data_IF_730281712108
#
_entry.id   IF_730281712108
#
_cell.length_a   1.000
_cell.length_b   1.000
_cell.length_c   1.000
_cell.angle_alpha   90.00
_cell.angle_beta   90.00
_cell.angle_gamma   90.00
#
_symmetry.space_group_name_H-M   'P 1'
#
loop_
_entity.id
_entity.type
_entity.pdbx_description
1 polymer ?
#
# COMPACT_ATOMS: atom_id res chain seq x y z
N UNK A 1 -1.28 -12.10 -25.33
CA UNK A 1 -0.44 -11.14 -25.02
C UNK A 1 1.35 -12.29 -24.87
N UNK A 2 2.63 -11.97 -25.33
CA UNK A 2 3.47 -12.78 -25.61
C UNK A 2 4.62 -12.78 -24.05
N UNK A 3 5.57 -13.58 -24.26
CA UNK A 3 6.08 -13.51 -22.55
C UNK A 3 6.48 -12.23 -22.03
N UNK A 4 7.29 -11.87 -23.36
CA UNK A 4 8.12 -10.14 -23.61
C UNK A 4 7.37 -9.25 -23.01
N UNK A 5 6.02 -9.23 -23.51
CA UNK A 5 4.84 -8.15 -22.94
C UNK A 5 4.60 -8.46 -21.50
N UNK A 6 4.40 -10.13 -21.26
CA UNK A 6 4.09 -10.19 -19.90
C UNK A 6 5.20 -9.82 -17.99
N UNK A 7 6.42 -9.85 -19.21
CA UNK A 7 7.70 -10.03 -18.01
C UNK A 7 7.82 -8.59 -18.09
N UNK A 8 7.64 -7.61 -19.02
CA UNK A 8 7.54 -5.83 -19.06
C UNK A 8 6.51 -5.63 -18.18
N UNK A 9 5.54 -6.02 -17.20
CA UNK A 9 4.46 -5.69 -16.66
C UNK A 9 4.82 -5.85 -15.27
N UNK A 10 5.99 -6.45 -15.17
CA UNK A 10 6.11 -6.73 -13.78
C UNK A 10 6.96 -5.75 -13.01
N UNK A 11 7.43 -4.62 -13.75
CA UNK A 11 8.46 -3.23 -13.53
C UNK A 11 7.62 -2.19 -14.21
N UNK A 12 7.68 -0.87 -13.48
CA UNK A 12 7.35 0.39 -13.97
C UNK A 12 7.96 0.33 -15.22
N UNK A 13 7.33 1.63 -16.21
CA UNK A 13 7.89 2.32 -16.56
C UNK A 13 8.82 3.55 -16.70
N UNK A 14 8.31 3.99 -15.17
CA UNK A 14 9.25 5.28 -14.55
C UNK A 14 8.84 4.68 -13.09
N UNK A 15 9.23 5.79 -12.16
CA UNK A 15 9.28 6.07 -10.89
C UNK A 15 7.99 5.89 -10.35
N UNK A 16 6.98 6.46 -11.30
CA UNK A 16 5.37 6.66 -11.10
C UNK A 16 4.37 5.97 -11.83
N UNK A 17 5.16 5.51 -12.74
CA UNK A 17 4.11 5.15 -14.12
C UNK A 17 3.88 3.50 -14.38
N UNK A 18 3.09 2.62 -14.75
CA UNK A 18 2.64 1.50 -15.02
C UNK A 18 3.40 1.17 -16.75
N UNK A 19 4.40 0.12 -16.91
CA UNK A 19 4.10 0.01 -18.56
C UNK A 19 2.76 0.00 -19.08
N UNK A 20 2.90 0.74 -19.93
CA UNK A 20 1.58 0.43 -21.26
C UNK A 20 1.54 -0.82 -22.14
N UNK A 21 0.39 -1.37 -22.37
CA UNK A 21 0.03 -2.32 -23.82
C UNK A 21 -1.05 -1.53 -24.79
N UNK A 22 -0.45 -0.71 -25.10
CA UNK A 22 -1.66 -0.27 -26.61
C UNK A 22 -2.26 -1.24 -27.87
N UNK A 23 -1.23 -2.28 -27.51
CA UNK A 23 -1.93 -3.36 -28.69
C UNK A 23 -3.14 -3.94 -27.61
N UNK A 24 -3.01 -4.10 -26.61
CA UNK A 24 -4.65 -4.48 -25.93
C UNK A 24 -5.24 -3.58 -25.33
N UNK A 25 -5.29 -2.20 -25.65
CA UNK A 25 -5.74 -1.09 -24.87
C UNK A 25 -5.31 -0.82 -23.72
N UNK A 26 -4.55 -1.46 -22.83
CA UNK A 26 -4.02 -0.95 -21.68
C UNK A 26 -3.22 -0.21 -21.86
N UNK A 27 -2.96 1.31 -20.91
CA UNK A 27 -2.55 2.57 -20.81
C UNK A 27 -2.03 2.28 -19.29
N UNK A 28 -0.90 2.85 -19.33
CA UNK A 28 -0.20 3.57 -18.57
C UNK A 28 -1.02 3.93 -17.09
N UNK A 29 -1.25 3.49 -16.32
CA UNK A 29 -1.37 3.77 -14.60
C UNK A 29 -0.30 4.83 -14.22
N UNK A 30 -0.76 5.71 -13.45
CA UNK A 30 -0.25 6.77 -12.30
C UNK A 30 -0.10 6.28 -11.11
N UNK A 31 0.50 6.25 -10.47
CA UNK A 31 0.42 6.18 -9.04
C UNK A 31 1.22 7.05 -8.68
N UNK A 32 0.80 7.82 -7.04
CA UNK A 32 1.45 8.99 -6.65
C UNK A 32 1.27 8.83 -4.80
N UNK A 33 1.90 9.24 -4.38
CA UNK A 33 2.12 9.40 -2.88
C UNK A 33 0.95 10.62 -2.42
N UNK A 34 0.22 10.55 -1.33
CA UNK A 34 0.24 9.45 -0.17
C UNK A 34 -0.76 9.39 0.72
N UNK A 35 -0.58 9.12 2.20
CA UNK A 35 -1.51 8.79 3.05
C UNK A 35 -2.00 10.86 3.83
N UNK A 36 -1.14 11.40 3.27
CA UNK A 36 -1.72 13.15 3.62
C UNK A 36 -1.77 14.19 2.98
N UNK A 37 -1.97 13.76 1.37
CA UNK A 37 -2.10 14.20 0.01
C UNK A 37 -1.52 13.62 -0.86
N UNK A 38 -2.15 14.03 -2.21
CA UNK A 38 -1.59 13.72 -3.34
C UNK A 38 -0.41 14.70 -4.02
N UNK A 39 0.32 14.12 -3.60
CA UNK A 39 1.76 14.75 -4.44
C UNK A 39 1.42 14.96 -6.07
N UNK A 40 1.16 13.88 -6.54
CA UNK A 40 0.69 14.03 -8.52
C UNK A 40 2.59 13.03 -8.60
N UNK A 41 2.41 13.17 -10.22
CA UNK A 41 3.66 12.48 -10.48
C UNK A 41 4.62 13.62 -10.75
N UNK A 42 4.87 14.85 -10.60
CA UNK A 42 5.54 16.09 -10.98
C UNK A 42 6.16 17.00 -9.62
N UNK A 43 7.23 16.98 -9.82
CA UNK A 43 7.52 17.38 -8.01
C UNK A 43 7.49 19.10 -8.81
N UNK A 44 7.09 19.54 -8.66
CA UNK A 44 6.69 21.27 -9.04
C UNK A 44 5.69 21.99 -8.08
N UNK A 45 5.99 22.96 -7.94
CA UNK A 45 5.46 24.11 -7.05
C UNK A 45 4.09 24.59 -7.55
N UNK A 46 3.96 24.74 -9.21
CA UNK A 46 3.09 25.00 -9.99
C UNK A 46 1.88 24.07 -9.83
N UNK A 47 1.70 22.89 -9.44
CA UNK A 47 0.78 22.11 -9.19
C UNK A 47 0.41 21.78 -7.64
N UNK A 48 0.13 22.72 -6.72
CA UNK A 48 -0.11 21.94 -5.40
C UNK A 48 -0.95 20.97 -5.21
N UNK A 49 -1.09 20.41 -3.94
CA UNK A 49 -1.66 19.63 -3.44
C UNK A 49 -2.84 20.06 -2.54
N UNK A 50 -3.82 19.22 -1.93
CA UNK A 50 -4.20 19.65 -0.79
C UNK A 50 -3.44 18.57 -0.03
N UNK A 51 -2.95 19.14 1.41
CA UNK A 51 -2.01 18.50 2.47
C UNK A 51 -3.30 18.50 3.66
N UNK A 52 -3.26 17.70 3.99
CA UNK A 52 -4.66 16.92 4.88
C UNK A 52 -3.78 16.96 6.61
N UNK A 53 -4.45 16.68 7.29
CA UNK A 53 -3.96 16.46 8.80
C UNK A 53 -3.04 15.31 8.96
N UNK A 54 -2.37 14.67 9.44
CA UNK A 54 -1.85 13.46 9.65
C UNK A 54 -2.20 12.32 9.51
N UNK A 55 -1.62 10.84 9.62
CA UNK A 55 -2.34 10.15 10.06
C UNK A 55 -2.59 10.27 11.72
N UNK A 56 -2.04 10.14 12.21
CA UNK A 56 -1.98 10.43 13.79
C UNK A 56 -3.34 10.82 14.25
N UNK A 57 -3.31 12.48 13.48
CA UNK A 57 -3.93 13.63 13.89
C UNK A 57 -5.79 12.94 13.50
N UNK A 58 -4.97 12.26 11.99
CA UNK A 58 -7.05 11.84 11.73
C UNK A 58 -7.77 10.85 12.96
N UNK A 59 -6.27 9.92 13.00
CA UNK A 59 -6.83 8.90 14.18
C UNK A 59 -7.58 9.30 15.26
N UNK A 60 -7.03 10.37 16.05
CA UNK A 60 -7.38 11.18 16.88
C UNK A 60 -8.94 11.51 17.49
N UNK A 61 -9.55 11.47 15.93
CA UNK A 61 -11.25 11.87 15.77
C UNK A 61 -12.03 10.36 16.28
N UNK A 62 -11.14 9.33 15.97
CA UNK A 62 -11.51 8.32 16.06
C UNK A 62 -13.17 8.06 15.28
N UNK A 63 -13.30 8.92 14.11
CA UNK A 63 -14.18 8.94 12.99
C UNK A 63 -14.28 8.38 11.43
N UNK A 64 -14.52 7.04 11.77
CA UNK A 64 -14.69 6.23 10.53
C UNK A 64 -15.30 7.30 9.54
N UNK A 65 -16.48 7.58 9.44
CA UNK A 65 -17.50 8.69 8.35
C UNK A 65 -16.61 10.17 7.86
N UNK A 66 -15.42 10.34 8.93
CA UNK A 66 -14.48 11.61 8.40
C UNK A 66 -13.65 10.59 7.49
N UNK A 67 -13.35 10.11 7.90
CA UNK A 67 -11.62 9.16 6.96
C UNK A 67 -12.55 8.67 5.84
N UNK A 68 -13.85 8.08 6.03
CA UNK A 68 -14.55 8.01 4.32
C UNK A 68 -14.61 9.51 3.41
N UNK A 69 -15.30 10.69 4.16
CA UNK A 69 -14.65 11.81 3.56
C UNK A 69 -13.70 11.99 3.02
N UNK A 70 -12.28 12.03 3.84
CA UNK A 70 -10.94 12.14 3.66
C UNK A 70 -11.04 10.94 2.45
N UNK A 71 -10.90 9.95 1.96
CA UNK A 71 -11.06 9.89 0.93
C UNK A 71 -11.23 10.04 -0.67
N UNK A 72 -12.65 10.15 -0.27
CA UNK A 72 -13.40 11.16 -1.11
C UNK A 72 -12.48 12.50 -1.81
N UNK A 73 -12.24 13.47 -0.76
CA UNK A 73 -10.87 14.40 -0.97
C UNK A 73 -9.79 14.20 -1.67
N UNK A 74 -8.93 12.93 -1.48
CA UNK A 74 -7.82 12.72 -1.92
C UNK A 74 -8.17 11.37 -3.21
N UNK A 75 -9.03 10.68 -3.71
CA UNK A 75 -10.15 10.46 -4.75
C UNK A 75 -10.14 11.99 -6.18
N UNK A 76 -10.92 12.89 -5.21
CA UNK A 76 -10.90 14.30 -6.09
C UNK A 76 -9.19 14.72 -6.56
N UNK A 77 -8.79 15.10 -5.61
CA UNK A 77 -7.11 15.43 -5.79
C UNK A 77 -6.62 14.37 -6.84
N UNK A 78 -6.28 13.10 -6.78
CA UNK A 78 -6.11 12.25 -7.48
C UNK A 78 -6.54 12.20 -8.79
N UNK A 79 -8.15 12.25 -9.18
CA UNK A 79 -8.02 12.57 -10.61
C UNK A 79 -7.61 13.77 -11.16
N UNK A 80 -8.05 15.07 -10.31
CA UNK A 80 -7.03 16.19 -11.17
C UNK A 80 -5.56 16.20 -11.16
N UNK A 81 -5.09 15.40 -11.03
CA UNK A 81 -3.39 15.24 -11.16
C UNK A 81 -3.31 14.34 -12.29
N UNK A 82 -4.38 13.16 -12.89
CA UNK A 82 -4.20 12.46 -13.32
C UNK A 82 -3.56 11.14 -12.59
N UNK A 83 -3.88 10.79 -11.29
CA UNK A 83 -3.26 9.33 -10.30
C UNK A 83 -3.98 8.49 -10.26
N UNK A 84 -3.78 7.46 -10.62
CA UNK A 84 -4.75 6.27 -10.79
C UNK A 84 -4.68 5.29 -9.29
N UNK A 85 -3.82 5.76 -8.76
CA UNK A 85 -3.65 4.96 -7.22
C UNK A 85 -2.68 5.95 -6.55
N UNK A 86 -3.61 6.21 -5.15
CA UNK A 86 -2.64 6.94 -3.87
C UNK A 86 -2.08 6.05 -3.15
N UNK A 87 -1.01 5.82 -2.97
CA UNK A 87 -0.16 5.32 -2.15
C UNK A 87 -0.33 5.54 -0.49
N UNK A 88 -1.61 5.14 -0.40
CA UNK A 88 -2.02 4.98 1.49
C UNK A 88 -3.49 4.36 1.17
N UNK A 89 -3.72 3.97 2.44
CA UNK A 89 -3.21 5.07 3.65
C UNK A 89 -1.93 3.95 4.21
N UNK A 90 -1.02 4.84 5.04
CA UNK A 90 -0.26 3.80 6.12
C UNK A 90 -0.59 3.58 7.56
N UNK A 91 -0.38 2.20 7.54
CA UNK A 91 -1.23 1.30 8.49
C UNK A 91 -0.12 0.68 9.26
N UNK A 92 1.26 1.03 9.52
CA UNK A 92 2.36 0.51 10.28
C UNK A 92 1.72 0.74 12.00
N UNK A 93 2.06 -0.08 12.68
CA UNK A 93 1.36 0.33 14.19
C UNK A 93 2.76 0.89 14.84
N UNK A 94 2.50 2.27 15.86
CA UNK A 94 3.39 2.73 17.16
C UNK A 94 3.68 1.68 17.44
N UNK A 95 4.61 1.21 17.70
CA UNK A 95 5.03 0.23 18.65
C UNK A 95 6.19 0.87 19.80
N UNK A 96 6.52 1.98 19.58
CA UNK A 96 7.58 2.83 20.12
C UNK A 96 7.04 4.47 19.80
N UNK A 97 7.46 5.22 20.87
CA UNK A 97 6.85 6.67 20.60
C UNK A 97 8.43 7.02 19.68
N UNK A 98 8.94 6.40 19.55
CA UNK A 98 10.16 7.13 18.31
C UNK A 98 10.18 6.35 16.79
N UNK A 99 9.49 6.10 16.35
CA UNK A 99 9.08 6.02 15.13
C UNK A 99 9.11 6.84 14.49
N UNK A 100 9.95 7.20 13.28
CA UNK A 100 9.86 8.37 12.49
C UNK A 100 8.87 8.32 11.29
N UNK A 101 7.99 7.82 11.25
CA UNK A 101 6.72 7.90 10.47
C UNK A 101 5.78 7.95 11.18
N UNK A 102 5.56 7.60 12.58
CA UNK A 102 4.08 7.54 13.37
C UNK A 102 3.42 8.78 12.90
N UNK A 103 3.77 9.50 12.60
CA UNK A 103 3.33 10.88 11.93
C UNK A 103 1.98 10.04 10.82
N UNK A 104 2.27 9.72 10.28
CA UNK A 104 1.55 9.13 8.68
C UNK A 104 0.97 8.22 8.86
N UNK A 105 1.27 7.66 10.03
CA UNK A 105 0.09 6.03 10.40
C UNK A 105 -0.58 6.15 11.58
N UNK A 106 -1.87 5.44 11.65
CA UNK A 106 -3.11 5.93 12.73
C UNK A 106 -2.54 5.79 13.96
N UNK A 107 -2.56 4.60 14.47
CA UNK A 107 -2.65 4.33 15.78
C UNK A 107 -1.13 3.06 16.38
N UNK A 108 -1.40 3.03 17.41
CA UNK A 108 -0.81 1.79 18.48
C UNK A 108 -1.57 0.72 18.83
N UNK A 109 -3.35 0.83 18.22
CA UNK A 109 -4.34 0.30 18.21
C UNK A 109 -4.49 -0.59 17.11
N UNK A 110 -4.61 -2.20 17.24
CA UNK A 110 -4.72 -2.97 15.73
C UNK A 110 -6.63 -2.42 15.14
N UNK A 111 -7.36 -2.47 16.15
CA UNK A 111 -8.68 -2.06 15.49
C UNK A 111 -8.95 -0.86 15.81
N UNK A 112 -8.60 -0.22 15.63
CA UNK A 112 -8.55 1.61 15.63
C UNK A 112 -8.36 1.24 13.67
N UNK A 113 -6.89 1.29 13.45
CA UNK A 113 -5.72 1.48 12.51
C UNK A 113 -6.64 0.52 11.44
N UNK A 114 -7.21 -0.62 11.98
CA UNK A 114 -7.96 -1.03 10.44
C UNK A 114 -9.37 -0.87 10.55
N UNK A 115 -10.23 -0.29 11.25
CA UNK A 115 -11.35 0.23 11.00
C UNK A 115 -11.47 1.96 10.21
N UNK A 116 -10.15 2.61 10.84
CA UNK A 116 -9.98 3.81 9.59
C UNK A 116 -9.52 3.48 8.45
N UNK A 117 -8.55 2.66 8.28
CA UNK A 117 -8.23 2.31 7.15
C UNK A 117 -8.79 2.18 6.21
N UNK A 118 -9.94 1.17 6.85
CA UNK A 118 -11.16 0.48 5.75
C UNK A 118 -12.13 1.09 5.67
N UNK A 119 -12.23 2.33 6.22
CA UNK A 119 -13.20 4.16 6.08
C UNK A 119 -12.54 4.54 4.85
N UNK A 120 -10.68 4.52 4.87
CA UNK A 120 -10.23 5.61 4.16
C UNK A 120 -10.37 5.00 2.82
N UNK A 121 -9.65 3.53 2.54
CA UNK A 121 -9.95 2.83 1.30
C UNK A 121 -11.58 2.83 0.32
N UNK A 122 -12.38 2.55 1.33
CA UNK A 122 -13.46 2.61 0.57
C UNK A 122 -13.54 4.25 0.23
N UNK A 123 -13.40 5.50 0.75
CA UNK A 123 -13.42 6.25 0.14
C UNK A 123 -12.72 6.82 -1.13
N UNK A 124 -12.34 6.17 -1.07
CA UNK A 124 -11.14 5.91 -2.25
C UNK A 124 -11.84 5.62 -3.44
N UNK A 125 -11.93 4.47 -3.17
CA UNK A 125 -12.28 3.90 -4.21
C UNK A 125 -13.37 3.92 -4.87
N UNK A 126 -14.24 3.98 -3.97
CA UNK A 126 -15.67 4.65 -4.60
C UNK A 126 -15.85 5.46 -5.29
N UNK A 127 -14.58 6.45 -5.61
CA UNK A 127 -14.34 7.75 -6.57
C UNK A 127 -13.90 7.07 -7.85
N UNK A 128 -13.35 6.08 -7.79
CA UNK A 128 -12.84 5.34 -9.16
C UNK A 128 -11.21 5.17 -8.93
N UNK A 129 -10.99 5.50 -7.76
CA UNK A 129 -9.37 5.49 -7.47
C UNK A 129 -8.88 4.49 -6.77
N UNK A 130 -7.85 3.61 -7.29
CA UNK A 130 -6.99 2.70 -6.41
C UNK A 130 -5.96 3.43 -5.53
N UNK A 131 -6.30 2.31 -3.76
CA UNK A 131 -6.21 2.83 -2.68
C UNK A 131 -4.79 1.24 -2.47
N UNK A 132 -3.35 2.43 -1.48
CA UNK A 132 -2.62 0.94 -1.82
C UNK A 132 -2.35 1.17 0.08
N UNK A 133 -2.92 0.20 0.84
CA UNK A 133 -2.03 0.00 2.11
C UNK A 133 -1.01 -0.25 2.40
N UNK A 134 0.04 0.32 3.36
CA UNK A 134 1.23 0.10 3.27
C UNK A 134 2.09 0.40 4.76
N UNK A 135 2.49 0.11 5.22
CA UNK A 135 3.74 -1.01 4.53
C UNK A 135 3.51 -2.65 4.64
N UNK A 136 3.33 -3.20 4.04
CA UNK A 136 2.79 -4.75 4.84
C UNK A 136 4.52 -5.97 4.67
N UNK A 137 4.55 -5.94 6.17
CA UNK A 137 4.55 -5.51 7.01
C UNK A 137 5.39 -5.46 8.47
N UNK A 138 5.37 -4.64 9.37
CA UNK A 138 5.88 -4.75 10.74
C UNK A 138 7.02 -3.47 10.22
N UNK A 139 6.79 -2.62 9.60
CA UNK A 139 7.70 -1.27 9.12
C UNK A 139 7.98 -0.51 10.07
N UNK A 140 7.69 -0.66 11.25
CA UNK A 140 7.56 0.52 12.97
C UNK A 140 8.92 1.06 13.17
N UNK A 141 9.77 1.17 12.29
CA UNK A 141 10.93 1.95 12.92
C UNK A 141 11.91 2.25 11.39
N UNK A 142 12.44 3.14 11.20
CA UNK A 142 12.96 3.91 10.19
C UNK A 142 14.83 3.56 10.20
N UNK A 143 15.00 3.17 11.46
CA UNK A 143 16.46 2.92 11.75
C UNK A 143 17.01 1.45 10.95
N UNK A 144 17.98 1.52 10.04
CA UNK A 144 18.02 0.30 9.24
C UNK A 144 16.94 -0.69 8.30
N UNK A 145 15.96 -0.05 8.13
CA UNK A 145 14.98 -0.45 7.69
C UNK A 145 14.52 -0.52 6.25
N UNK A 146 15.77 -1.02 5.53
CA UNK A 146 16.01 -2.04 4.30
C UNK A 146 17.09 -3.07 4.58
N UNK A 147 17.39 -3.35 5.84
CA UNK A 147 18.24 -4.24 6.21
C UNK A 147 17.71 -5.13 7.32
N UNK A 148 16.83 -4.16 8.42
CA UNK A 148 16.59 -4.64 9.48
C UNK A 148 15.21 -6.18 9.43
N UNK A 149 16.18 -7.50 10.33
CA UNK A 149 15.00 -8.32 10.50
C UNK A 149 14.32 -8.35 11.74
N UNK A 150 12.72 -8.09 11.44
CA UNK A 150 12.28 -8.03 12.59
C UNK A 150 11.57 -9.54 13.26
N UNK A 151 11.91 -9.26 14.71
CA UNK A 151 11.48 -10.76 14.91
C UNK A 151 10.79 -10.68 16.06
N UNK A 152 9.48 -11.35 15.45
CA UNK A 152 7.62 -11.42 15.98
C UNK A 152 7.19 -12.81 15.70
N UNK A 153 6.94 -12.91 17.12
CA UNK A 153 6.34 -14.18 17.42
C UNK A 153 4.88 -14.11 16.38
N UNK A 154 4.10 -15.30 16.07
CA UNK A 154 3.27 -15.74 15.54
C UNK A 154 1.92 -14.74 16.06
N UNK A 155 1.45 -14.40 17.30
CA UNK A 155 0.86 -14.39 18.09
C UNK A 155 0.91 -12.96 18.24
N UNK A 156 1.71 -12.24 18.38
CA UNK A 156 2.18 -10.76 17.88
C UNK A 156 1.59 -10.42 16.50
N UNK A 157 2.29 -11.14 15.55
CA UNK A 157 1.91 -10.70 14.30
C UNK A 157 0.71 -11.02 13.46
N UNK A 158 0.28 -12.14 14.08
CA UNK A 158 -1.39 -12.15 14.03
C UNK A 158 -2.48 -11.12 14.42
N UNK A 159 -2.38 -10.89 15.77
CA UNK A 159 -3.08 -9.77 16.69
C UNK A 159 -2.59 -8.65 16.35
N UNK A 160 -1.36 -7.97 16.22
CA UNK A 160 -1.20 -6.88 15.90
C UNK A 160 -1.36 -6.50 14.16
N UNK A 161 0.00 -6.76 13.73
CA UNK A 161 0.13 -5.90 12.92
C UNK A 161 -0.44 -6.81 11.89
N UNK A 162 -0.93 -7.99 11.30
CA UNK A 162 -1.18 -8.71 9.94
C UNK A 162 -2.95 -8.03 10.49
N UNK A 163 -3.73 -8.18 11.25
CA UNK A 163 -4.72 -7.81 12.13
C UNK A 163 -5.63 -6.01 10.88
N UNK A 164 -4.40 -4.99 11.28
CA UNK A 164 -5.08 -3.83 10.61
C UNK A 164 -5.90 -3.71 8.98
N UNK A 165 -4.65 -5.23 8.15
CA UNK A 165 -4.56 -5.62 6.97
C UNK A 165 -5.31 -6.33 6.55
N UNK A 166 -5.78 -7.14 7.04
CA UNK A 166 -6.53 -8.32 7.46
C UNK A 166 -7.88 -7.71 7.27
N UNK A 167 -8.18 -6.66 7.99
CA UNK A 167 -9.56 -5.65 8.27
C UNK A 167 -9.59 -5.09 7.07
N UNK A 168 -9.08 -4.89 6.21
CA UNK A 168 -9.03 -4.06 5.23
C UNK A 168 -9.24 -4.63 3.58
N UNK A 169 -8.43 -5.75 4.07
CA UNK A 169 -8.47 -7.01 2.80
C UNK A 169 -10.13 -7.47 2.53
N UNK A 170 -10.49 -7.86 4.21
CA UNK A 170 -11.83 -8.47 4.33
C UNK A 170 -12.93 -7.34 3.87
N UNK A 171 -13.28 -6.00 4.40
CA UNK A 171 -13.94 -5.09 4.22
C UNK A 171 -14.01 -3.96 3.70
N UNK A 172 -12.75 -3.93 2.49
CA UNK A 172 -12.87 -2.92 1.59
C UNK A 172 -11.99 -3.27 0.24
N UNK A 173 -11.28 -4.28 0.28
CA UNK A 173 -10.58 -5.00 -1.08
C UNK A 173 -9.65 -3.96 -1.42
N UNK A 174 -8.58 -3.84 -1.09
CA UNK A 174 -7.81 -2.51 -1.34
C UNK A 174 -7.54 -3.05 -2.91
N UNK A 175 -7.11 -2.10 -4.13
CA UNK A 175 -6.90 -2.39 -5.14
C UNK A 175 -5.35 -2.83 -5.56
N UNK A 176 -4.68 -2.18 -4.64
CA UNK A 176 -3.32 -2.25 -4.34
C UNK A 176 -2.47 -2.73 -3.01
N UNK A 177 -1.80 -3.20 -2.31
CA UNK A 177 -0.74 -3.37 -1.09
C UNK A 177 0.56 -2.99 -1.69
N UNK A 178 1.38 -2.53 -0.69
CA UNK A 178 2.86 -1.75 -0.54
C UNK A 178 3.80 -2.98 0.05
N UNK A 179 4.44 -4.08 0.06
CA UNK A 179 5.57 -4.36 0.66
C UNK A 179 6.08 -3.75 1.09
N UNK A 180 6.56 -3.68 2.67
CA UNK A 180 7.80 -2.98 3.46
C UNK A 180 9.40 -3.29 3.11
N UNK A 181 9.99 -2.40 3.67
CA UNK A 181 11.54 -2.70 3.17
C UNK A 181 12.31 -3.91 4.10
N UNK A 182 11.79 -3.87 5.37
CA UNK A 182 12.22 -4.79 6.23
C UNK A 182 12.01 -6.00 5.96
N UNK A 183 12.74 -7.26 6.57
CA UNK A 183 12.58 -8.69 6.71
C UNK A 183 11.62 -8.93 8.37
N UNK A 184 10.90 -9.98 8.02
CA UNK A 184 9.72 -10.53 9.26
C UNK A 184 10.25 -11.92 9.18
N UNK A 185 11.00 -12.30 10.95
CA UNK A 185 11.49 -13.97 10.96
C UNK A 185 12.48 -14.07 9.62
N UNK A 186 13.16 -13.22 8.87
CA UNK A 186 14.24 -14.24 8.37
C UNK A 186 14.22 -13.30 6.61
N UNK A 187 13.57 -14.03 6.00
CA UNK A 187 13.33 -13.30 4.53
C UNK A 187 12.76 -12.10 4.56
N UNK A 188 13.30 -11.00 3.52
CA UNK A 188 12.46 -9.68 2.90
C UNK A 188 11.29 -9.50 2.44
N UNK A 189 10.49 -8.62 3.18
CA UNK A 189 9.24 -8.43 2.52
C UNK A 189 8.96 -8.42 1.51
N UNK A 190 9.27 -8.05 0.39
CA UNK A 190 9.63 -8.47 -0.77
C UNK A 190 9.73 -9.87 -1.68
N UNK A 191 9.76 -10.89 -0.64
CA UNK A 191 9.56 -12.17 -1.05
C UNK A 191 8.75 -12.94 0.15
N UNK A 192 9.07 -12.71 1.09
CA UNK A 192 8.43 -13.69 2.35
C UNK A 192 6.95 -14.05 2.46
N UNK A 193 6.90 -15.28 2.83
CA UNK A 193 5.82 -16.08 2.90
C UNK A 193 4.46 -15.78 3.01
N UNK A 194 4.63 -14.72 4.03
CA UNK A 194 3.32 -14.05 4.47
C UNK A 194 2.63 -13.12 3.43
N UNK A 195 3.21 -12.99 2.26
CA UNK A 195 2.67 -12.16 0.69
C UNK A 195 1.79 -12.94 0.26
N UNK A 196 1.99 -15.06 0.50
CA UNK A 196 1.76 -15.82 -0.19
C UNK A 196 0.53 -16.14 0.88
N UNK A 197 0.75 -16.51 1.97
CA UNK A 197 -0.42 -16.83 3.53
C UNK A 197 0.04 -15.64 4.68
N UNK A 198 -0.78 -15.21 5.13
CA UNK A 198 -2.45 -15.26 4.85
C UNK A 198 -2.70 -13.96 3.87
N UNK A 199 -1.81 -13.32 2.94
CA UNK A 199 -2.46 -12.12 2.56
C UNK A 199 -3.17 -12.52 1.21
N UNK A 200 -2.58 -13.84 0.04
CA UNK A 200 -3.46 -14.04 -1.04
C UNK A 200 -4.10 -15.58 -0.58
N UNK A 201 -3.87 -16.34 0.16
CA UNK A 201 -4.85 -17.61 0.68
C UNK A 201 -5.80 -17.22 1.69
N UNK A 202 -5.05 -17.08 2.69
CA UNK A 202 -6.70 -17.02 3.75
C UNK A 202 -6.91 -16.18 3.72
N UNK A 203 -6.55 -14.68 3.16
CA UNK A 203 -7.64 -13.77 2.96
C UNK A 203 -7.87 -13.06 1.78
N UNK A 204 -7.89 -13.79 0.80
CA UNK A 204 -8.17 -14.05 -0.30
C UNK A 204 -7.94 -12.64 -0.99
N UNK A 205 -6.66 -11.88 -1.15
CA UNK A 205 -6.79 -10.58 -1.47
C UNK A 205 -5.94 -10.83 -3.26
N UNK A 206 -7.07 -10.90 -4.17
CA UNK A 206 -6.56 -10.32 -5.59
C UNK A 206 -5.46 -9.48 -6.00
N UNK A 207 -5.66 -8.11 -5.36
CA UNK A 207 -4.49 -7.11 -6.07
C UNK A 207 -3.72 -6.97 -6.35
N UNK A 208 -2.75 -6.49 -6.90
CA UNK A 208 -1.29 -6.19 -7.16
C UNK A 208 -0.86 -5.80 -5.61
N UNK A 209 0.60 -6.60 -5.77
CA UNK A 209 1.42 -5.96 -5.10
C UNK A 209 2.14 -4.61 -4.98
N UNK A 210 2.39 -3.65 -4.77
CA UNK A 210 4.02 -3.13 -5.00
C UNK A 210 4.95 -2.65 -3.82
N UNK A 211 6.23 -3.02 -4.86
CA UNK A 211 7.44 -2.70 -3.56
C UNK A 211 7.68 -0.74 -3.15
N UNK A 212 8.03 -1.36 -1.60
CA UNK A 212 8.10 0.67 -1.40
C UNK A 212 9.75 0.74 -2.05
N UNK A 213 9.72 2.11 -3.21
CA UNK A 213 10.74 2.30 -4.04
C UNK A 213 11.99 2.64 -3.03
N UNK A 214 13.24 1.79 -2.69
CA UNK A 214 14.11 2.53 -2.13
C UNK A 214 14.94 3.68 -3.08
N UNK A 215 16.19 4.42 -2.76
CA UNK A 215 16.63 5.63 -3.66
C UNK A 215 17.24 4.82 -4.54
N UNK A 216 17.44 3.35 -4.64
CA UNK A 216 18.06 2.59 -5.51
C UNK A 216 17.08 2.08 -6.88
N UNK A 217 15.89 2.15 -6.42
CA UNK A 217 15.23 1.42 -7.35
C UNK A 217 14.40 2.73 -8.46
N UNK A 218 15.19 2.67 -10.05
CA UNK A 218 14.69 3.40 -10.73
C UNK A 218 13.67 3.59 -10.99
N UNK A 219 12.33 2.43 -10.46
CA UNK A 219 10.74 2.51 -10.90
C UNK A 219 9.78 1.91 -10.23
N UNK A 220 8.92 1.94 -10.08
CA UNK A 220 8.19 1.48 -9.70
C UNK A 220 7.74 -0.36 -9.79
N UNK A 221 7.52 -1.36 -8.91
CA UNK A 221 7.63 -2.42 -8.93
C UNK A 221 6.52 -2.71 -8.74
N UNK A 222 5.49 -3.55 -9.41
CA UNK A 222 4.33 -4.04 -9.64
C UNK A 222 4.47 -5.91 -9.54
N UNK A 223 4.32 -6.24 -8.17
CA UNK A 223 4.89 -7.97 -8.17
C UNK A 223 2.96 -8.21 -8.61
N UNK A 224 2.54 -8.63 -9.58
CA UNK A 224 1.92 -9.66 -9.79
C UNK A 224 2.21 -10.94 -9.14
N UNK A 225 2.19 -11.28 -7.45
CA UNK A 225 2.38 -12.70 -7.29
C UNK A 225 1.03 -13.41 -7.30
N UNK A 226 1.25 -13.79 -8.86
CA UNK A 226 -0.27 -14.98 -8.71
C UNK A 226 0.30 -16.35 -8.37
N UNK A 227 -0.39 -16.79 -7.31
CA UNK A 227 0.24 -18.36 -6.94
C UNK A 227 0.51 -19.19 -7.30
N UNK A 228 1.58 -19.76 -8.11
CA UNK A 228 2.12 -20.69 -8.51
C UNK A 228 1.58 -21.82 -8.36
N UNK A 229 0.40 -22.69 -8.57
CA UNK A 229 0.15 -23.69 -8.22
C UNK A 229 0.83 -25.01 -8.19
N UNK A 230 1.41 -25.84 -7.50
CA UNK A 230 2.45 -26.82 -7.83
C UNK A 230 2.84 -27.03 -9.38
N UNK A 231 1.82 -27.10 -9.76
CA UNK A 231 1.43 -27.93 -11.28
C UNK A 231 1.66 -26.20 -12.40
N UNK A 232 1.97 -25.34 -11.88
CA UNK A 232 3.37 -24.05 -12.96
C UNK A 232 1.90 -23.43 -13.64
N UNK A 233 0.18 -24.01 -13.86
CA UNK A 233 -0.49 -22.56 -14.72
C UNK A 233 -0.93 -21.70 -13.41
N UNK A 234 -0.95 -20.47 -14.41
CA UNK A 234 -1.53 -19.28 -14.33
C UNK A 234 -2.78 -19.57 -13.78
N UNK A 235 -3.48 -19.25 -12.44
CA UNK A 235 -4.90 -18.97 -12.05
C UNK A 235 -5.47 -17.98 -13.29
#
# INVERSE_FOLDING_TARGET
>A
MNLETSIRLLSGEGVWTTQPVPEIGLRAMTLSDGPVGVRGGTDTELDPAAVLPTGSAMAASWDEDLLHRIGGVLAGEAVRKGVDVVLGPTINLHRSPRGGRHFECFSEDPLLSGRLATAYVRGVQENGVGACPKHYIANDAETDRTTVDNQVDERTLRELYLAPFEAVVADARPWMIMAAYNGVNGAPMTENDLLAEPLKGEWGFDGPLTLATGPSAGAVHVSATVPITPEGTLA
#
